data_IF_467689758756
#
_entry.id   IF_467689758756
#
_cell.length_a   1.000
_cell.length_b   1.000
_cell.length_c   1.000
_cell.angle_alpha   90.00
_cell.angle_beta   90.00
_cell.angle_gamma   90.00
#
_symmetry.space_group_name_H-M   'P 1'
#
loop_
_entity.id
_entity.type
_entity.pdbx_description
1 polymer ?
#
# COMPACT_ATOMS: atom_id res chain seq x y z
N UNK A 1 4.89 3.76 -5.02
CA UNK A 1 5.37 3.10 -4.72
C UNK A 1 6.62 3.74 -3.97
N UNK A 2 7.25 4.17 -4.59
CA UNK A 2 9.02 4.95 -4.29
C UNK A 2 8.71 5.93 -3.30
N UNK A 3 7.60 7.05 -3.86
CA UNK A 3 7.43 8.25 -2.71
C UNK A 3 7.05 7.59 -1.44
N UNK A 4 5.85 6.38 -1.25
CA UNK A 4 5.47 5.73 -0.35
C UNK A 4 6.41 5.09 0.50
N UNK A 5 7.15 4.50 -0.38
CA UNK A 5 8.79 3.55 1.06
C UNK A 5 9.69 4.51 1.13
N UNK A 6 9.94 5.87 0.54
CA UNK A 6 10.92 7.58 0.77
C UNK A 6 10.55 7.68 1.98
N UNK A 7 8.87 7.90 2.04
CA UNK A 7 7.80 8.40 3.24
C UNK A 7 8.12 7.79 4.08
N UNK A 8 8.04 6.29 4.17
CA UNK A 8 8.17 5.49 5.65
C UNK A 8 9.81 5.36 6.21
N UNK A 9 11.41 5.40 5.16
CA UNK A 9 12.29 5.41 5.51
C UNK A 9 12.93 6.98 6.04
N UNK A 10 12.48 8.00 5.66
CA UNK A 10 12.91 9.48 6.28
C UNK A 10 12.70 9.44 8.06
N UNK A 11 11.38 9.23 8.28
CA UNK A 11 11.22 9.02 9.79
C UNK A 11 11.57 7.90 10.37
N UNK A 12 11.68 7.22 9.74
CA UNK A 12 12.61 5.72 10.51
C UNK A 12 14.45 5.92 10.52
N UNK A 13 14.51 6.89 9.92
CA UNK A 13 16.08 7.27 10.06
C UNK A 13 16.50 8.77 10.72
N UNK A 14 15.57 9.44 11.47
CA UNK A 14 15.12 10.54 12.27
C UNK A 14 14.89 9.74 13.29
N UNK A 15 14.13 8.81 13.65
CA UNK A 15 14.26 8.07 14.69
C UNK A 15 14.69 7.01 15.42
N UNK A 16 16.11 6.76 14.98
CA UNK A 16 17.20 5.90 15.34
C UNK A 16 16.73 4.00 15.63
N UNK A 17 15.71 4.07 14.85
CA UNK A 17 15.21 2.80 15.07
C UNK A 17 16.08 1.59 14.27
N UNK A 18 15.96 0.09 15.12
CA UNK A 18 16.73 -0.62 14.55
C UNK A 18 16.37 -0.68 13.44
N UNK A 19 17.50 -1.39 12.26
CA UNK A 19 17.27 -1.78 11.12
C UNK A 19 16.69 -2.88 11.00
N UNK A 20 16.51 -3.87 11.65
CA UNK A 20 15.39 -5.17 11.29
C UNK A 20 14.09 -4.29 11.46
N UNK A 21 13.61 -3.23 12.08
CA UNK A 21 12.22 -3.47 12.50
C UNK A 21 12.13 -2.22 11.32
N UNK A 22 12.50 -1.45 10.25
CA UNK A 22 12.57 -1.16 9.09
C UNK A 22 11.91 -1.96 7.90
N UNK A 23 12.57 -3.42 8.08
CA UNK A 23 12.70 -4.41 6.90
C UNK A 23 11.42 -4.82 7.27
N UNK A 24 11.04 -5.27 8.43
CA UNK A 24 9.77 -5.57 9.24
C UNK A 24 8.53 -4.78 8.48
N UNK A 25 8.37 -3.60 8.68
CA UNK A 25 7.47 -2.47 8.49
C UNK A 25 7.42 -2.43 6.51
N UNK A 26 8.50 -2.88 6.05
CA UNK A 26 8.42 -2.54 4.66
C UNK A 26 7.65 -4.21 4.13
N UNK A 27 7.87 -5.51 5.00
CA UNK A 27 7.36 -6.64 4.27
C UNK A 27 5.84 -6.15 4.85
N UNK A 28 5.51 -5.38 5.81
CA UNK A 28 3.78 -5.35 5.70
C UNK A 28 2.93 -4.65 4.63
N UNK A 29 4.11 -3.43 4.35
CA UNK A 29 4.15 -2.28 3.14
C UNK A 29 3.56 -3.28 1.64
N UNK A 30 4.30 -4.15 1.69
CA UNK A 30 4.44 -4.79 0.12
C UNK A 30 3.05 -5.29 -0.24
N UNK A 31 2.52 -6.16 1.17
CA UNK A 31 1.07 -6.85 0.27
C UNK A 31 0.33 -6.08 0.04
N UNK A 32 0.02 -4.49 0.58
CA UNK A 32 -0.83 -3.59 0.37
C UNK A 32 -0.33 -2.61 -0.86
N UNK A 33 0.48 -2.65 -1.27
CA UNK A 33 1.26 -2.15 -2.55
C UNK A 33 0.67 -2.85 -3.76
N UNK A 34 0.82 -4.06 -3.87
CA UNK A 34 0.87 -5.29 -4.66
C UNK A 34 -0.99 -5.01 -5.11
N UNK A 35 -1.77 -4.93 -3.97
CA UNK A 35 -3.10 -5.35 -4.17
C UNK A 35 -3.57 -3.82 -5.01
N UNK A 36 -2.85 -3.08 -4.78
CA UNK A 36 -3.32 -1.55 -5.24
C UNK A 36 -2.75 -1.69 -6.52
N UNK A 37 -1.31 -2.04 -7.54
CA UNK A 37 -0.54 -2.00 -8.21
C UNK A 37 -1.69 -3.22 -9.26
N UNK A 38 -2.13 -4.58 -8.73
CA UNK A 38 -2.39 -5.53 -9.88
C UNK A 38 -3.01 -5.46 -10.61
N UNK A 39 -5.18 -4.38 -10.30
CA UNK A 39 -5.64 -3.92 -11.71
C UNK A 39 -5.07 -2.94 -12.22
N UNK A 40 -4.37 -1.94 -11.97
CA UNK A 40 -3.54 -1.13 -13.30
C UNK A 40 -3.00 -2.07 -13.99
N UNK A 41 -1.97 -2.98 -13.35
CA UNK A 41 -1.10 -3.81 -13.73
C UNK A 41 -1.62 -4.32 -15.17
N UNK A 42 -3.06 -5.04 -14.95
CA UNK A 42 -3.92 -6.06 -15.63
C UNK A 42 -4.61 -5.50 -16.78
N UNK A 43 -4.71 -3.78 -16.74
CA UNK A 43 -5.66 -3.29 -17.81
C UNK A 43 -4.42 -2.43 -18.61
N UNK A 44 -2.82 -2.52 -17.99
CA UNK A 44 -1.82 -2.16 -19.30
C UNK A 44 -1.66 -3.49 -19.82
N UNK A 45 -1.22 -4.55 -19.36
CA UNK A 45 -0.61 -5.75 -19.68
C UNK A 45 -2.32 -6.59 -20.89
N UNK A 46 -3.21 -5.95 -20.82
CA UNK A 46 -4.53 -6.23 -21.65
C UNK A 46 -4.31 -5.59 -22.73
N UNK A 47 -4.77 -3.87 -22.89
CA UNK A 47 -4.09 -3.13 -23.26
C UNK A 47 -3.36 -3.30 -24.62
N UNK A 48 -1.88 -3.62 -23.96
CA UNK A 48 -0.67 -3.74 -24.65
C UNK A 48 -0.91 -4.95 -25.20
N UNK A 49 -1.37 -6.20 -25.06
CA UNK A 49 -1.13 -7.35 -25.73
C UNK A 49 -2.52 -6.97 -27.04
N UNK A 50 -3.92 -6.27 -26.78
CA UNK A 50 -4.63 -6.42 -27.83
C UNK A 50 -3.98 -5.51 -28.71
N UNK A 51 -3.26 -4.56 -28.11
CA UNK A 51 -2.75 -3.24 -29.13
C UNK A 51 -1.71 -3.71 -29.97
N UNK A 52 -1.14 -4.81 -29.42
CA UNK A 52 -0.15 -5.96 -30.27
C UNK A 52 -0.55 -6.97 -31.32
N UNK A 53 -1.53 -7.06 -30.63
CA UNK A 53 -2.53 -8.20 -31.60
C UNK A 53 -3.44 -7.27 -32.84
N UNK A 54 -3.47 -6.27 -32.62
CA UNK A 54 -4.36 -5.46 -33.87
C UNK A 54 -3.41 -4.77 -34.66
N UNK A 55 -1.97 -4.66 -34.22
CA UNK A 55 -0.91 -3.80 -34.85
C UNK A 55 -0.50 -4.77 -36.00
N UNK A 56 -0.14 -6.50 -35.60
CA UNK A 56 -0.21 -7.56 -36.35
C UNK A 56 -0.63 -7.80 -37.24
N UNK A 57 -1.90 -7.59 -37.32
CA UNK A 57 -3.49 -7.67 -38.27
C UNK A 57 -3.86 -8.83 -37.73
N UNK A 58 -3.21 -10.02 -36.88
CA UNK A 58 -4.05 -10.77 -35.96
C UNK A 58 -5.38 -10.82 -35.97
N UNK A 59 -5.88 -10.05 -35.59
CA UNK A 59 -7.33 -9.74 -35.21
C UNK A 59 -8.15 -9.61 -36.50
N UNK A 60 -7.58 -9.05 -37.39
CA UNK A 60 -8.35 -9.06 -38.73
C UNK A 60 -8.51 -10.40 -39.55
N UNK A 61 -7.26 -10.88 -39.27
CA UNK A 61 -7.02 -12.46 -39.96
C UNK A 61 -8.09 -13.35 -39.26
N UNK A 62 -8.35 -13.51 -37.91
CA UNK A 62 -9.06 -14.10 -36.82
C UNK A 62 -10.65 -13.88 -37.73
N UNK A 63 -10.92 -12.83 -38.05
CA UNK A 63 -12.23 -12.54 -38.68
C UNK A 63 -12.54 -12.26 -40.01
N UNK A 64 -11.61 -12.95 -40.54
CA UNK A 64 -11.75 -12.90 -41.99
C UNK A 64 -11.94 -14.43 -41.97
N UNK A 65 -11.35 -15.35 -41.04
CA UNK A 65 -11.13 -16.51 -40.99
C UNK A 65 -12.43 -16.90 -40.30
N UNK A 66 -13.99 -16.15 -40.05
CA UNK A 66 -14.83 -16.37 -39.41
C UNK A 66 -15.22 -16.93 -38.11
N UNK A 67 -13.85 -16.45 -37.48
CA UNK A 67 -14.06 -16.80 -35.90
C UNK A 67 -14.64 -14.61 -35.24
N UNK A 68 -15.52 -15.70 -34.12
CA UNK A 68 -16.00 -14.30 -33.56
C UNK A 68 -15.32 -13.43 -32.98
N UNK A 69 -15.80 -12.18 -32.85
CA UNK A 69 -14.96 -11.78 -31.77
C UNK A 69 -15.06 -11.65 -30.32
N UNK A 70 -16.13 -12.35 -30.12
CA UNK A 70 -16.46 -13.00 -28.91
C UNK A 70 -15.66 -13.98 -28.14
N UNK A 71 -15.24 -14.57 -29.47
CA UNK A 71 -14.07 -15.91 -28.51
C UNK A 71 -12.76 -15.11 -28.66
N UNK A 72 -12.25 -14.24 -29.29
CA UNK A 72 -11.00 -13.20 -28.79
C UNK A 72 -11.05 -12.81 -27.48
N UNK A 73 -12.19 -12.43 -27.25
CA UNK A 73 -12.50 -11.59 -25.79
C UNK A 73 -12.65 -12.84 -24.51
N UNK A 74 -13.07 -14.03 -24.40
CA UNK A 74 -13.04 -14.74 -23.70
C UNK A 74 -11.55 -14.91 -23.12
N UNK A 75 -10.33 -14.92 -22.89
CA UNK A 75 -9.41 -15.12 -22.75
C UNK A 75 -8.98 -13.99 -21.83
N UNK A 76 -8.98 -12.73 -22.39
CA UNK A 76 -9.30 -11.57 -21.31
C UNK A 76 -10.20 -11.61 -20.16
N UNK A 77 -11.42 -11.80 -20.36
CA UNK A 77 -12.23 -11.77 -19.62
C UNK A 77 -12.14 -12.87 -18.94
N UNK A 78 -11.32 -13.96 -18.60
CA UNK A 78 -10.78 -15.32 -17.91
C UNK A 78 -10.01 -14.97 -16.94
N UNK A 79 -8.90 -13.78 -17.81
CA UNK A 79 -7.57 -13.33 -16.84
C UNK A 79 -8.25 -12.08 -15.93
N UNK A 80 -8.89 -11.45 -16.43
CA UNK A 80 -9.68 -10.30 -15.47
C UNK A 80 -10.38 -10.52 -14.37
N UNK A 81 -11.15 -11.83 -14.84
CA UNK A 81 -11.58 -12.51 -13.48
C UNK A 81 -10.71 -13.21 -12.00
N UNK A 82 -9.83 -13.90 -12.85
CA UNK A 82 -8.64 -14.40 -12.18
C UNK A 82 -7.65 -13.10 -11.47
N UNK A 83 -7.32 -12.29 -11.93
CA UNK A 83 -7.12 -10.95 -11.57
C UNK A 83 -7.98 -10.07 -10.36
N UNK A 84 -9.54 -10.16 -10.26
CA UNK A 84 -10.15 -10.09 -9.77
C UNK A 84 -10.17 -10.78 -8.65
N UNK A 85 -10.44 -11.89 -8.54
CA UNK A 85 -10.55 -12.65 -7.41
C UNK A 85 -8.87 -12.95 -6.53
N UNK A 86 -8.06 -12.48 -7.32
CA UNK A 86 -6.83 -12.30 -6.48
C UNK A 86 -6.96 -10.91 -5.49
N UNK A 87 -7.02 -10.09 -6.49
CA UNK A 87 -7.00 -8.64 -5.68
C UNK A 87 -8.51 -8.60 -4.73
N UNK A 88 -9.37 -9.37 -4.64
CA UNK A 88 -10.34 -9.27 -3.90
C UNK A 88 -9.75 -10.11 -2.35
N UNK A 89 -8.99 -11.53 -2.88
CA UNK A 89 -8.87 -12.28 -1.52
C UNK A 89 -7.48 -11.28 -0.89
N UNK A 90 -6.45 -10.65 -2.00
CA UNK A 90 -5.78 -9.84 -1.55
C UNK A 90 -6.31 -8.81 -0.33
N UNK A 91 -6.76 -7.94 -1.14
CA UNK A 91 -8.12 -7.17 -0.14
C UNK A 91 -8.66 -7.24 1.14
N UNK A 92 -9.36 -8.45 0.90
CA UNK A 92 -10.23 -8.96 2.48
C UNK A 92 -9.77 -9.43 3.11
N UNK A 93 -8.66 -10.23 3.26
CA UNK A 93 -7.88 -10.75 3.71
C UNK A 93 -6.03 -10.25 4.08
N UNK A 94 -5.99 -10.23 3.31
CA UNK A 94 -4.37 -9.67 3.32
C UNK A 94 -4.26 -8.27 4.27
N UNK A 95 -4.87 -7.17 3.23
CA UNK A 95 -4.78 -5.63 3.86
C UNK A 95 -5.64 -5.78 5.71
N UNK A 96 -6.72 -6.38 6.73
CA UNK A 96 -6.90 -6.30 7.58
C UNK A 96 -6.23 -7.29 8.35
N UNK A 97 -5.41 -7.87 7.77
CA UNK A 97 -4.36 -8.66 8.60
C UNK A 97 -2.97 -8.35 8.69
N UNK A 98 -3.11 -7.42 7.96
CA UNK A 98 -1.16 -6.54 8.12
C UNK A 98 -1.68 -5.40 8.67
N UNK A 99 -2.60 -4.81 8.32
CA UNK A 99 -3.10 -3.19 9.27
C UNK A 99 -3.22 -3.08 10.56
N UNK A 100 -3.93 -4.61 11.09
CA UNK A 100 -3.94 -5.43 12.51
C UNK A 100 -2.34 -5.12 13.02
N UNK A 101 -1.64 -5.72 12.41
CA UNK A 101 -0.03 -6.27 12.75
C UNK A 101 0.73 -5.26 12.90
N UNK A 102 0.29 -4.25 11.91
CA UNK A 102 0.98 -3.14 11.71
C UNK A 102 0.98 -1.75 13.12
N UNK A 103 -0.61 -2.10 13.15
CA UNK A 103 -1.07 -1.32 14.55
C UNK A 103 -0.66 -1.69 15.66
N UNK A 104 -0.41 -3.01 15.76
CA UNK A 104 0.07 -3.41 17.43
C UNK A 104 1.77 -3.46 17.04
N UNK A 105 2.47 -3.54 16.08
CA UNK A 105 3.44 -3.26 16.28
C UNK A 105 3.70 -1.37 16.45
N UNK A 106 2.87 -0.51 16.17
CA UNK A 106 2.91 0.62 16.33
C UNK A 106 2.97 1.20 17.95
N UNK A 107 1.70 0.47 18.30
CA UNK A 107 1.20 0.23 19.69
C UNK A 107 2.62 0.09 21.00
N UNK A 108 3.11 -0.72 20.25
CA UNK A 108 4.35 -1.45 21.27
C UNK A 108 5.60 -0.84 21.39
N UNK A 109 5.59 -0.04 19.92
CA UNK A 109 6.83 1.25 19.96
C UNK A 109 6.27 2.66 20.08
N UNK A 110 5.13 2.60 20.42
CA UNK A 110 4.22 4.00 20.63
C UNK A 110 4.83 5.00 22.13
N UNK A 111 5.63 3.77 23.21
CA UNK A 111 6.03 4.19 24.20
C UNK A 111 7.56 4.60 23.95
N UNK A 112 8.11 4.34 22.34
CA UNK A 112 9.73 5.06 21.86
C UNK A 112 9.30 5.84 21.43
N UNK A 113 8.67 5.94 20.58
CA UNK A 113 8.07 7.24 19.46
C UNK A 113 7.36 8.29 20.63
N UNK A 114 6.63 8.04 21.26
CA UNK A 114 6.10 9.23 22.28
C UNK A 114 7.14 9.97 23.17
N UNK A 115 8.60 9.01 23.66
CA UNK A 115 9.76 9.97 24.24
C UNK A 115 10.37 10.71 22.97
N UNK A 116 10.25 9.86 21.65
CA UNK A 116 11.26 10.80 20.58
C UNK A 116 10.75 12.15 19.98
N UNK A 117 8.88 12.16 20.09
CA UNK A 117 8.47 13.60 19.88
C UNK A 117 8.60 13.79 21.19
N UNK A 118 8.21 13.77 21.99
CA UNK A 118 8.71 14.60 23.26
C UNK A 118 8.90 15.46 23.61
N UNK A 119 10.45 14.92 23.36
CA UNK A 119 12.14 15.63 23.42
C UNK A 119 12.12 16.31 21.77
N UNK A 120 11.39 16.19 20.74
CA UNK A 120 11.81 17.05 19.34
C UNK A 120 10.42 18.19 19.31
N UNK A 121 9.21 17.98 19.91
CA UNK A 121 7.86 19.06 19.41
C UNK A 121 7.96 19.34 21.01
N UNK A 122 8.34 20.69 21.84
CA UNK A 122 8.15 21.27 22.36
C UNK A 122 6.66 21.97 21.68
N UNK A 123 6.03 21.75 22.68
CA UNK A 123 4.54 22.20 21.52
C UNK A 123 3.58 21.30 21.05
N UNK A 124 2.81 20.67 21.78
CA UNK A 124 1.16 20.49 20.57
C UNK A 124 0.80 20.77 21.35
N UNK A 125 0.00 21.80 20.45
CA UNK A 125 -1.67 22.07 20.83
C UNK A 125 -2.73 21.20 20.38
N UNK A 126 -3.35 20.82 21.43
CA UNK A 126 -4.75 20.49 21.11
C UNK A 126 -5.75 21.25 20.95
N UNK A 127 -6.10 22.08 19.73
CA UNK A 127 -7.40 22.78 19.63
C UNK A 127 -8.57 21.95 19.01
N UNK A 128 -9.53 21.75 19.91
CA UNK A 128 -10.51 21.19 20.20
C UNK A 128 -11.64 22.05 20.18
N UNK A 129 -12.43 22.73 19.63
CA UNK A 129 -13.11 23.97 20.07
C UNK A 129 -13.89 23.67 21.33
N UNK A 130 -13.70 24.75 22.06
CA UNK A 130 -14.22 25.04 23.20
C UNK A 130 -13.83 24.56 24.57
N UNK A 131 -12.60 23.75 24.87
CA UNK A 131 -11.54 23.75 25.86
C UNK A 131 -10.39 23.19 25.35
N UNK A 132 -9.68 24.29 25.87
CA UNK A 132 -7.72 24.26 25.79
C UNK A 132 -7.32 23.62 26.77
N UNK A 133 -6.89 22.24 27.15
CA UNK A 133 -6.56 21.86 28.05
C UNK A 133 -5.28 21.54 27.43
N UNK A 134 -4.28 22.67 28.37
CA UNK A 134 -2.97 22.60 27.97
C UNK A 134 -1.71 21.81 29.07
N UNK A 135 -1.72 20.50 28.02
CA UNK A 135 -0.97 19.48 29.43
C UNK A 135 0.65 19.82 28.97
N UNK A 136 1.29 20.61 30.38
CA UNK A 136 2.84 20.61 30.72
C UNK A 136 3.12 19.83 30.99
N UNK A 137 4.01 18.95 30.43
CA UNK A 137 4.81 17.97 30.97
C UNK A 137 6.08 18.91 31.57
N UNK A 138 6.47 19.70 32.45
CA UNK A 138 7.51 20.05 32.90
C UNK A 138 8.13 18.68 34.02
N UNK A 139 9.32 18.50 33.70
CA UNK A 139 10.29 17.45 34.61
C UNK A 139 9.92 16.07 34.58
N UNK A 140 10.64 14.95 34.50
CA UNK A 140 10.75 13.80 35.26
C UNK A 140 11.80 14.10 36.24
N UNK A 141 11.91 13.97 37.08
CA UNK A 141 13.18 14.04 37.96
C UNK A 141 13.55 12.60 37.93
N UNK A 142 15.08 12.86 37.98
CA UNK A 142 15.78 11.60 37.84
C UNK A 142 16.23 11.33 39.01
N UNK A 143 16.01 9.72 39.90
CA UNK A 143 16.74 9.35 40.81
C UNK A 143 17.32 8.26 40.48
#
# INVERSE_FOLDING_TARGET
>A
MVMTVFAIIEPLRKSGLAAGQVGMLFGYTLPVMVTLTLPFAALFATTIVYGRFSQDREMLACRASGISVFAMLKPALALGLGVSIITLTLTNFVSPGMARQAQRTVMQNIRRIAYHLIQKESHVKFDKGSNTIIVHATQVDED
#
